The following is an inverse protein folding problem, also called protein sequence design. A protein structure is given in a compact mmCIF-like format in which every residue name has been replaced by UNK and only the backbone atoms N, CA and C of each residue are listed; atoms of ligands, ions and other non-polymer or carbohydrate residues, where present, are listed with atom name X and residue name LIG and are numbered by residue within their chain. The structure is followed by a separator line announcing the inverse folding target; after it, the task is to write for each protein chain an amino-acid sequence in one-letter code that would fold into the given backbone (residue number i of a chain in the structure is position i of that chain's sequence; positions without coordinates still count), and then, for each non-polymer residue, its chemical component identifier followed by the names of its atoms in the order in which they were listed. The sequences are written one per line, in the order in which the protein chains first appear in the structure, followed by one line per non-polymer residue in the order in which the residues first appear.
data_IF_888634004399
#
_entry.id   IF_888634004399
#
_cell.length_a   1.000
_cell.length_b   1.000
_cell.length_c   1.000
_cell.angle_alpha   90.00
_cell.angle_beta   90.00
_cell.angle_gamma   90.00
#
_symmetry.space_group_name_H-M   'P 1'
#
loop_
_entity.id
_entity.type
_entity.pdbx_description
1 polymer ?
#
# COMPACT_ATOMS: atom_id res chain seq x y z
N UNK A 1 -18.35 22.69 -2.24
CA UNK A 1 -18.12 21.01 -3.01
C UNK A 1 -17.55 20.06 -2.26
N UNK A 2 -17.65 19.31 -3.01
CA UNK A 2 -17.15 17.75 -2.32
C UNK A 2 -15.67 17.48 -2.41
N UNK A 3 -15.21 17.32 -1.59
CA UNK A 3 -13.98 17.34 -1.95
C UNK A 3 -13.54 15.08 -2.19
N UNK A 4 -12.27 15.34 -2.85
CA UNK A 4 -11.57 14.11 -3.04
C UNK A 4 -11.14 13.57 -1.91
N UNK A 5 -11.47 12.29 -1.03
CA UNK A 5 -10.08 12.04 0.18
C UNK A 5 -9.29 11.41 -0.55
N UNK A 6 -8.46 11.47 -0.19
CA UNK A 6 -7.19 10.74 -0.72
C UNK A 6 -6.29 10.37 0.56
N UNK A 7 -5.82 9.49 1.16
CA UNK A 7 -4.92 8.92 2.34
C UNK A 7 -3.30 8.30 2.21
N UNK A 8 -3.15 8.72 2.78
CA UNK A 8 -1.32 8.13 3.27
C UNK A 8 -1.13 7.37 4.42
N UNK A 9 -0.30 6.61 4.75
CA UNK A 9 -0.05 5.92 5.91
C UNK A 9 1.95 6.05 5.97
N UNK A 10 2.05 6.71 6.97
CA UNK A 10 3.73 7.24 6.86
C UNK A 10 4.27 7.09 8.38
N UNK A 11 5.60 6.47 8.46
CA UNK A 11 6.24 7.35 9.83
C UNK A 11 7.04 8.34 9.02
N UNK A 12 7.64 8.70 10.14
CA UNK A 12 8.08 9.90 9.98
C UNK A 12 9.71 10.12 8.27
N UNK A 13 10.13 8.67 8.75
CA UNK A 13 11.35 8.46 8.14
C UNK A 13 10.54 8.41 6.23
N UNK A 14 9.12 8.27 6.17
CA UNK A 14 8.92 8.23 4.79
C UNK A 14 8.35 9.74 4.94
N UNK A 15 8.59 10.62 5.06
CA UNK A 15 8.21 11.89 4.56
C UNK A 15 8.67 12.45 3.28
N UNK A 16 9.97 11.64 2.73
CA UNK A 16 10.86 12.23 1.67
C UNK A 16 10.06 11.78 0.80
N UNK A 17 9.66 10.69 0.60
CA UNK A 17 8.90 10.08 -0.96
C UNK A 17 7.39 10.35 -0.78
N UNK A 18 6.62 10.36 0.33
CA UNK A 18 5.54 10.96 0.24
C UNK A 18 5.04 12.01 -0.09
N UNK A 19 6.61 13.46 0.54
CA UNK A 19 6.40 14.55 -0.31
C UNK A 19 6.11 14.80 -1.79
N UNK A 20 7.37 13.64 -2.06
CA UNK A 20 7.22 13.37 -4.20
C UNK A 20 6.12 12.76 -4.52
N UNK A 21 5.48 12.10 -4.08
CA UNK A 21 4.11 11.10 -4.23
C UNK A 21 3.38 12.29 -4.37
N UNK A 22 3.19 13.18 -2.99
CA UNK A 22 1.96 14.01 -3.38
C UNK A 22 2.34 15.55 -3.99
N UNK A 23 3.50 15.88 -4.33
CA UNK A 23 3.87 16.74 -5.30
C UNK A 23 3.91 16.32 -6.98
N UNK A 24 3.86 15.15 -7.04
CA UNK A 24 3.32 14.67 -8.32
C UNK A 24 2.09 14.39 -8.65
N UNK A 25 1.06 14.06 -7.48
CA UNK A 25 -0.26 14.30 -7.47
C UNK A 25 -0.88 15.61 -7.51
N UNK A 26 -0.18 16.30 -6.91
CA UNK A 26 -0.20 18.42 -7.31
C UNK A 26 -0.28 18.61 -8.47
N UNK A 27 1.08 18.09 -9.37
CA UNK A 27 1.60 18.22 -10.80
C UNK A 27 0.22 17.74 -11.57
N UNK A 28 -0.71 16.99 -11.43
CA UNK A 28 -1.77 16.69 -12.71
C UNK A 28 -3.54 16.47 -12.08
N UNK A 29 -3.10 17.65 -10.52
CA UNK A 29 -4.74 17.81 -10.22
C UNK A 29 -5.55 18.82 -11.26
N UNK A 30 -7.07 18.46 -11.20
CA UNK A 30 -7.80 19.71 -12.23
C UNK A 30 -8.30 20.67 -11.23
N UNK A 31 -7.94 21.63 -11.67
CA UNK A 31 -7.79 23.05 -10.97
C UNK A 31 -9.43 23.46 -10.58
N UNK A 32 -10.59 22.57 -10.81
CA UNK A 32 -11.86 22.46 -10.59
C UNK A 32 -12.04 22.31 -9.89
N UNK A 33 -11.60 21.24 -8.78
CA UNK A 33 -11.82 20.10 -8.08
C UNK A 33 -10.91 20.52 -6.90
N UNK A 34 -11.72 19.66 -6.06
CA UNK A 34 -10.98 20.28 -4.29
C UNK A 34 -10.73 18.48 -3.88
N UNK A 35 -9.44 18.73 -3.46
CA UNK A 35 -8.93 17.68 -2.84
C UNK A 35 -8.47 17.73 -1.55
N UNK A 36 -8.12 16.45 -0.34
CA UNK A 36 -8.18 16.43 0.82
C UNK A 36 -7.20 15.04 1.09
N UNK A 37 -6.02 15.30 1.44
CA UNK A 37 -4.90 14.90 1.46
C UNK A 37 -4.75 14.28 2.87
N UNK A 38 -4.78 13.29 3.80
CA UNK A 38 -4.92 12.85 5.30
C UNK A 38 -3.88 11.89 5.44
N UNK A 39 -2.78 12.46 6.06
CA UNK A 39 -1.44 11.72 6.49
C UNK A 39 -1.92 11.02 7.48
N UNK A 40 -2.08 9.51 7.61
CA UNK A 40 -2.11 9.01 8.94
C UNK A 40 -0.55 8.89 9.60
N UNK A 41 -0.33 9.02 10.56
CA UNK A 41 1.16 9.07 11.40
C UNK A 41 1.02 8.63 12.68
N UNK A 42 1.68 7.93 13.36
CA UNK A 42 2.01 7.82 14.91
C UNK A 42 2.73 8.87 15.52
N UNK A 43 3.81 8.95 14.89
CA UNK A 43 4.73 9.96 14.95
C UNK A 43 5.55 10.79 13.50
N UNK A 44 5.40 12.16 14.00
CA UNK A 44 6.18 12.78 12.94
C UNK A 44 6.74 13.93 13.06
N UNK A 45 8.03 14.73 13.04
CA UNK A 45 8.56 15.71 13.76
C UNK A 45 8.06 17.04 13.04
N UNK A 46 8.01 17.68 13.82
CA UNK A 46 7.47 18.99 13.76
C UNK A 46 7.92 19.50 11.99
N UNK A 47 9.00 19.57 12.18
CA UNK A 47 9.68 20.09 10.50
C UNK A 47 8.78 19.07 9.47
N UNK A 48 8.84 17.82 9.46
CA UNK A 48 8.33 17.08 8.61
C UNK A 48 6.60 16.79 8.31
N UNK A 49 6.20 17.59 9.61
CA UNK A 49 4.85 18.19 9.41
C UNK A 49 3.98 19.26 8.85
N UNK A 50 5.25 20.42 9.06
CA UNK A 50 5.25 21.53 8.64
C UNK A 50 5.34 21.53 6.79
N UNK A 51 6.69 20.58 6.57
CA UNK A 51 6.99 20.69 4.89
C UNK A 51 5.85 19.77 3.82
N UNK A 52 5.26 18.67 5.03
CA UNK A 52 3.73 18.28 4.32
C UNK A 52 2.72 19.20 4.25
N UNK A 53 2.43 20.01 5.03
CA UNK A 53 1.27 20.98 5.44
C UNK A 53 1.81 21.96 4.32
N UNK A 54 2.57 22.84 4.23
CA UNK A 54 3.04 23.25 3.06
C UNK A 54 3.29 23.05 1.93
N UNK A 55 2.75 21.68 1.40
CA UNK A 55 2.40 21.45 0.32
C UNK A 55 1.14 21.79 -0.02
N UNK A 56 0.21 22.16 0.55
CA UNK A 56 -1.12 22.68 0.30
C UNK A 56 -1.26 23.80 -0.92
N UNK A 57 -2.28 23.75 -1.59
CA UNK A 57 -2.10 24.84 -2.47
C UNK A 57 -3.54 25.00 -2.54
N UNK A 58 -4.28 25.93 -3.54
CA UNK A 58 -5.46 26.62 -3.34
C UNK A 58 -6.73 25.16 -3.61
N UNK A 59 -6.59 24.39 -4.31
CA UNK A 59 -7.49 22.86 -4.46
C UNK A 59 -6.86 21.60 -3.75
N UNK A 60 -5.80 21.85 -2.97
CA UNK A 60 -5.29 20.76 -2.71
C UNK A 60 -4.97 20.19 -0.96
N UNK A 61 -5.89 20.46 -0.18
CA UNK A 61 -5.38 20.40 1.78
C UNK A 61 -4.97 19.74 1.68
N UNK A 62 -3.23 19.31 2.60
CA UNK A 62 -2.72 18.59 3.60
C UNK A 62 -2.85 18.67 4.64
N UNK A 63 -3.42 17.66 5.17
CA UNK A 63 -3.52 17.20 7.00
C UNK A 63 -3.04 16.13 7.44
N UNK A 64 -2.34 16.07 8.53
CA UNK A 64 -1.96 15.17 9.15
C UNK A 64 -2.56 14.80 9.94
N UNK A 65 -2.66 13.27 10.68
CA UNK A 65 -3.82 12.60 11.34
C UNK A 65 -2.99 11.94 12.03
N UNK A 66 -2.76 11.99 13.62
CA UNK A 66 -2.25 11.60 14.87
C UNK A 66 -3.23 10.47 14.77
N UNK A 67 -3.10 8.74 14.32
CA UNK A 67 -3.82 8.08 15.06
C UNK A 67 -3.00 7.44 16.12
N UNK A 68 -3.76 6.99 17.09
CA UNK A 68 -4.04 6.36 18.70
C UNK A 68 -3.50 4.67 18.41
N UNK A 69 -2.66 4.18 19.08
CA UNK A 69 -2.29 3.13 18.74
C UNK A 69 -3.31 2.21 19.76
N UNK A 70 -4.27 2.88 20.60
CA UNK A 70 -5.54 1.35 20.72
C UNK A 70 -6.01 0.87 19.66
N UNK A 71 -5.63 1.39 18.58
CA UNK A 71 -6.40 0.74 17.36
C UNK A 71 -6.05 -0.47 17.55
N UNK A 72 -4.93 -0.03 17.38
CA UNK A 72 -3.68 -1.50 16.71
C UNK A 72 -3.34 -2.51 18.18
N UNK A 73 -3.85 -2.25 19.58
CA UNK A 73 -3.80 -2.88 20.71
C UNK A 73 -3.82 -4.14 20.71
N UNK A 74 -4.99 -4.89 19.76
CA UNK A 74 -5.61 -5.93 19.35
C UNK A 74 -4.51 -6.80 18.41
N UNK A 75 -3.55 -5.90 17.86
CA UNK A 75 -2.81 -6.63 17.23
C UNK A 75 -1.30 -7.31 18.12
N UNK A 76 -1.00 -8.01 18.69
CA UNK A 76 -0.22 -8.55 19.30
C UNK A 76 0.93 -8.11 18.49
N UNK A 77 2.23 -7.85 19.43
CA UNK A 77 3.65 -8.29 18.89
C UNK A 77 4.30 -9.54 19.13
N UNK A 78 3.67 -10.26 17.98
CA UNK A 78 4.20 -11.68 17.38
C UNK A 78 4.95 -11.56 16.41
N UNK A 79 5.78 -12.65 15.91
CA UNK A 79 6.53 -13.12 14.84
C UNK A 79 6.05 -12.83 13.63
N UNK A 80 4.61 -13.33 14.01
CA UNK A 80 3.94 -13.59 12.95
C UNK A 80 3.01 -12.31 12.14
N UNK A 81 3.48 -11.02 12.66
CA UNK A 81 2.60 -9.56 12.26
C UNK A 81 3.87 -8.96 11.88
N UNK A 82 4.94 -9.81 11.06
CA UNK A 82 6.18 -8.87 10.24
C UNK A 82 5.68 -8.28 9.01
N UNK A 83 5.74 -7.22 8.63
CA UNK A 83 6.03 -6.83 7.33
C UNK A 83 7.20 -7.74 6.50
N UNK A 84 7.29 -8.27 4.98
CA UNK A 84 7.85 -9.10 4.97
C UNK A 84 8.67 -10.28 5.78
N UNK A 85 8.08 -10.54 6.96
CA UNK A 85 8.26 -11.08 8.36
C UNK A 85 10.06 -10.20 8.53
N UNK A 86 10.45 -9.13 8.37
CA UNK A 86 11.41 -8.34 8.32
C UNK A 86 11.13 -7.31 9.57
N UNK A 87 10.20 -6.48 9.45
CA UNK A 87 9.98 -5.37 10.33
C UNK A 87 8.36 -5.27 11.08
N UNK A 88 8.18 -5.25 12.04
CA UNK A 88 7.09 -5.27 12.49
C UNK A 88 6.86 -3.75 12.19
N UNK A 89 5.37 -2.81 11.93
CA UNK A 89 5.31 -1.23 11.55
C UNK A 89 3.88 -1.87 11.35
N UNK A 90 3.26 -1.51 13.08
CA UNK A 90 1.95 -0.93 12.62
C UNK A 90 1.30 -0.05 12.16
N UNK A 91 2.16 0.75 11.26
CA UNK A 91 1.35 1.68 10.67
C UNK A 91 1.16 1.07 9.15
N UNK A 92 1.27 -0.43 8.46
CA UNK A 92 0.66 -1.39 7.51
C UNK A 92 -0.99 -1.32 7.62
N UNK A 93 -0.93 -1.32 9.11
CA UNK A 93 -2.76 -1.70 9.56
C UNK A 93 -3.27 -0.58 9.41
N UNK A 94 -2.89 0.79 9.58
CA UNK A 94 -3.51 1.71 9.65
C UNK A 94 -4.66 2.43 8.49
N UNK A 95 -4.28 1.42 7.22
CA UNK A 95 -4.69 2.17 6.25
C UNK A 95 -6.23 1.10 6.28
N UNK A 96 -6.23 0.28 6.78
CA UNK A 96 -7.29 -0.82 7.36
C UNK A 96 -8.94 -0.41 8.13
N UNK A 97 -8.00 0.88 9.15
CA UNK A 97 -8.60 1.70 9.85
C UNK A 97 -9.66 2.78 9.28
N UNK A 98 -8.90 3.60 7.72
CA UNK A 98 -9.50 4.81 7.48
C UNK A 98 -10.96 4.85 7.57
N UNK A 99 -11.77 3.58 6.85
CA UNK A 99 -13.06 3.14 6.75
C UNK A 99 -14.48 4.54 8.17
N UNK A 100 -13.45 3.90 9.19
CA UNK A 100 -14.28 3.61 10.41
C UNK A 100 -13.68 5.16 10.74
N UNK A 101 -12.32 5.43 10.76
CA UNK A 101 -11.92 6.73 11.21
C UNK A 101 -11.87 8.15 11.17
N UNK A 102 -13.20 7.73 9.43
CA UNK A 102 -13.38 8.74 8.57
C UNK A 102 -14.95 8.47 7.92
N UNK A 103 -16.02 8.72 9.04
CA UNK A 103 -17.07 8.32 8.69
C UNK A 103 -18.08 9.28 7.58
N UNK A 104 -17.58 10.52 7.58
CA UNK A 104 -18.01 11.45 6.65
C UNK A 104 -17.36 11.34 5.25
N UNK A 105 -16.71 10.01 4.87
CA UNK A 105 -16.26 10.09 3.68
C UNK A 105 -17.09 8.41 3.09
N UNK A 106 -17.47 8.12 2.10
CA UNK A 106 -18.23 7.12 1.37
C UNK A 106 -17.66 6.01 0.30
N UNK A 107 -16.54 6.97 0.10
CA UNK A 107 -15.71 6.99 -1.02
C UNK A 107 -14.41 7.29 -0.60
N UNK A 108 -13.18 6.83 -0.83
CA UNK A 108 -11.25 7.45 -0.56
C UNK A 108 -10.68 6.90 -1.46
N UNK A 109 -9.72 7.41 -1.76
CA UNK A 109 -8.21 6.45 -2.49
C UNK A 109 -7.47 6.79 -1.40
N UNK A 110 -6.93 5.78 -1.52
CA UNK A 110 -5.52 5.13 -0.66
C UNK A 110 -4.25 5.20 -1.71
N UNK A 111 -3.06 5.90 -1.20
CA UNK A 111 -1.77 5.58 -1.72
C UNK A 111 -0.93 6.01 -1.08
N UNK A 112 0.18 4.78 -1.21
CA UNK A 112 1.14 4.25 -0.60
C UNK A 112 2.45 5.66 -0.82
N UNK A 113 3.30 5.78 0.32
CA UNK A 113 4.11 6.79 0.07
C UNK A 113 5.12 6.88 -1.20
N UNK A 114 5.38 5.66 -1.67
CA UNK A 114 6.41 5.45 -2.71
C UNK A 114 5.92 5.35 -4.15
N UNK A 115 4.62 5.80 -4.57
CA UNK A 115 4.03 5.83 -5.75
C UNK A 115 4.22 7.15 -6.68
N UNK A 116 4.33 7.33 -7.80
CA UNK A 116 3.99 8.55 -8.28
C UNK A 116 2.95 8.75 -8.82
N UNK A 117 2.43 9.69 -9.13
CA UNK A 117 1.01 9.95 -9.82
C UNK A 117 1.01 10.38 -10.89
N UNK A 118 0.58 9.97 -12.20
CA UNK A 118 0.73 10.39 -13.48
C UNK A 118 -0.51 10.84 -14.20
N UNK A 119 -1.59 11.25 -13.29
CA UNK A 119 -2.60 11.96 -14.09
C UNK A 119 -3.74 12.05 -13.05
N UNK A 120 -4.74 12.68 -13.19
CA UNK A 120 -5.51 13.39 -11.97
C UNK A 120 -6.35 12.17 -11.54
N UNK A 121 -5.95 12.33 -10.08
CA UNK A 121 -6.66 11.16 -8.94
C UNK A 121 -7.89 10.83 -9.00
N UNK A 122 -8.79 12.23 -9.48
CA UNK A 122 -10.05 12.56 -9.21
C UNK A 122 -10.58 11.05 -10.58
N UNK A 123 -10.07 10.58 -11.50
CA UNK A 123 -10.36 9.35 -12.11
C UNK A 123 -10.53 8.11 -11.40
N UNK A 124 -9.45 7.82 -10.72
CA UNK A 124 -9.66 6.83 -10.01
C UNK A 124 -10.60 6.96 -8.95
N UNK A 125 -10.89 8.13 -8.08
CA UNK A 125 -12.33 8.06 -7.51
C UNK A 125 -13.12 7.91 -8.21
N UNK A 126 -13.59 8.48 -9.27
CA UNK A 126 -14.89 8.34 -10.36
C UNK A 126 -15.09 6.77 -10.60
N UNK A 127 -14.12 5.71 -10.60
CA UNK A 127 -14.65 4.31 -11.02
C UNK A 127 -15.60 3.80 -10.42
N UNK A 128 -16.71 3.18 -10.96
CA UNK A 128 -17.17 2.96 -10.78
C UNK A 128 -17.28 1.46 -10.48
N UNK A 129 -17.08 0.98 -9.09
CA UNK A 129 -17.41 -0.58 -8.12
C UNK A 129 -18.13 -1.52 -8.16
N UNK A 130 -19.30 -1.11 -8.24
CA UNK A 130 -20.34 -1.22 -8.05
C UNK A 130 -20.71 -1.84 -6.33
N UNK A 131 -21.00 -3.19 -5.96
CA UNK A 131 -20.91 -3.59 -4.53
C UNK A 131 -19.89 -3.94 -4.14
N UNK A 132 -18.89 -3.97 -4.85
CA UNK A 132 -17.36 -4.17 -4.09
C UNK A 132 -16.93 -3.65 -2.88
N UNK A 133 -16.32 -4.12 -1.90
CA UNK A 133 -15.33 -3.59 -0.88
C UNK A 133 -14.42 -2.51 -1.40
N UNK A 134 -13.59 -2.56 -2.65
CA UNK A 134 -12.38 -1.84 -2.67
C UNK A 134 -12.79 -2.17 -4.27
N UNK A 135 -11.47 -1.40 -4.88
CA UNK A 135 -10.99 -1.83 -6.29
C UNK A 135 -9.36 -1.56 -5.91
N UNK A 136 -8.59 -2.21 -6.51
CA UNK A 136 -7.36 -2.03 -6.63
C UNK A 136 -6.45 -3.42 -7.77
N UNK A 137 -5.42 -3.17 -8.12
CA UNK A 137 -4.83 -3.38 -9.16
C UNK A 137 -4.32 -4.86 -8.76
N UNK A 138 -3.72 -6.05 -9.72
CA UNK A 138 -2.90 -7.35 -9.27
C UNK A 138 -1.39 -7.03 -9.00
N UNK A 139 -1.03 -7.98 -8.02
CA UNK A 139 0.17 -7.40 -7.89
C UNK A 139 1.05 -8.32 -8.66
N UNK A 140 1.16 -7.31 -9.51
CA UNK A 140 2.10 -7.87 -10.60
C UNK A 140 3.52 -7.65 -10.43
N UNK A 141 3.95 -7.38 -8.76
CA UNK A 141 5.49 -7.15 -8.36
C UNK A 141 6.09 -8.42 -8.45
N UNK A 142 5.13 -10.00 -7.45
CA UNK A 142 5.49 -11.06 -7.29
C UNK A 142 4.92 -11.82 -8.33
N UNK A 143 4.27 -11.47 -9.64
CA UNK A 143 3.57 -12.71 -10.17
C UNK A 143 4.33 -13.90 -11.19
N UNK A 144 5.71 -13.31 -11.30
CA UNK A 144 6.38 -14.02 -12.17
C UNK A 144 7.32 -15.10 -10.77
N UNK A 145 7.13 -14.91 -9.94
CA UNK A 145 8.32 -15.61 -8.78
C UNK A 145 7.20 -16.54 -8.32
N UNK A 146 7.58 -18.01 -8.53
CA UNK A 146 7.06 -18.95 -8.95
C UNK A 146 7.04 -19.42 -7.21
N UNK A 147 7.77 -19.41 -6.23
CA UNK A 147 7.22 -19.34 -4.87
C UNK A 147 6.22 -18.67 -4.44
N UNK A 148 6.34 -17.52 -4.71
CA UNK A 148 5.18 -16.43 -4.36
C UNK A 148 3.59 -16.90 -4.99
N UNK A 149 3.77 -17.32 -6.03
CA UNK A 149 2.86 -17.93 -6.56
C UNK A 149 2.07 -19.20 -6.18
N UNK A 150 2.25 -20.23 -5.31
CA UNK A 150 2.38 -21.19 -4.99
C UNK A 150 1.91 -20.69 -3.41
N UNK A 151 2.52 -19.44 -2.63
CA UNK A 151 1.97 -18.92 -1.57
C UNK A 151 1.00 -18.61 -1.63
N UNK A 152 0.05 -17.70 -2.71
CA UNK A 152 -0.90 -17.46 -2.85
C UNK A 152 -1.82 -18.44 -3.06
N UNK A 153 -1.73 -19.48 -3.68
CA UNK A 153 -2.38 -20.57 -3.87
C UNK A 153 -2.46 -21.49 -2.70
N UNK A 154 -1.23 -21.95 -2.21
CA UNK A 154 -1.54 -22.82 -1.18
C UNK A 154 -1.64 -22.66 0.31
N UNK A 155 -1.00 -21.77 0.54
CA UNK A 155 -1.02 -20.50 1.86
C UNK A 155 -2.07 -19.70 2.06
N UNK A 156 -2.25 -18.51 1.44
CA UNK A 156 -3.44 -18.05 1.06
C UNK A 156 -4.73 -18.74 0.57
N UNK A 157 -4.80 -19.49 -0.14
CA UNK A 157 -6.02 -20.46 -0.95
C UNK A 157 -7.17 -19.33 -1.70
N UNK A 158 -5.99 -18.34 -3.16
CA UNK A 158 -6.67 -18.02 -3.38
C UNK A 158 -6.36 -18.30 -4.74
N UNK A 159 -7.34 -18.69 -5.62
CA UNK A 159 -7.07 -18.98 -7.37
C UNK A 159 -8.01 -18.84 -8.33
N UNK A 160 -7.49 -17.83 -9.54
CA UNK A 160 -6.16 -17.96 -9.66
C UNK A 160 -5.43 -17.43 -9.33
N UNK A 161 -3.91 -17.18 -9.17
CA UNK A 161 -3.03 -15.99 -8.22
C UNK A 161 -3.63 -14.67 -8.78
N UNK A 162 -3.92 -14.83 -9.64
CA UNK A 162 -4.53 -13.34 -10.66
C UNK A 162 -5.44 -12.32 -9.48
N UNK A 163 -5.89 -12.89 -8.50
CA UNK A 163 -6.91 -12.28 -8.35
C UNK A 163 -6.55 -11.58 -6.86
N UNK A 164 -5.25 -11.57 -6.39
CA UNK A 164 -4.45 -11.61 -5.29
C UNK A 164 -4.41 -10.18 -6.05
N UNK A 165 -4.63 -9.16 -4.98
CA UNK A 165 -3.49 -7.47 -5.44
C UNK A 165 -2.73 -6.92 -4.73
N UNK A 166 -2.41 -6.08 -5.14
CA UNK A 166 -1.45 -5.34 -4.29
C UNK A 166 -2.41 -4.23 -3.25
N UNK A 167 -1.88 -3.61 -1.54
CA UNK A 167 -2.82 -3.04 -1.02
C UNK A 167 -2.26 -1.69 -1.06
N UNK A 168 -1.55 -1.02 -2.33
CA UNK A 168 -0.62 0.18 -2.14
C UNK A 168 -1.55 1.04 -2.91
N UNK A 169 -2.39 1.19 -3.79
CA UNK A 169 -3.22 1.69 -4.61
C UNK A 169 -4.69 1.11 -4.39
N UNK A 170 -5.52 1.76 -3.84
CA UNK A 170 -6.74 1.14 -3.38
C UNK A 170 -7.41 2.63 -3.59
N UNK A 171 -9.06 1.88 -4.12
CA UNK A 171 -9.93 3.02 -4.37
C UNK A 171 -10.71 2.19 -3.10
N UNK A 172 -11.51 2.71 -2.15
CA UNK A 172 -12.05 2.00 -1.37
C UNK A 172 -13.49 3.00 -1.52
N UNK A 173 -14.39 1.71 -1.23
CA UNK A 173 -16.15 1.75 -0.35
C UNK A 173 -15.67 1.47 0.63
N UNK A 174 -15.80 3.31 1.33
CA UNK A 174 -15.55 3.40 2.98
C UNK A 174 -17.22 2.88 3.49
N UNK A 175 -18.09 3.00 2.69
CA UNK A 175 -19.81 2.78 3.55
C UNK A 175 -19.83 1.13 3.47
N UNK A 176 -19.72 0.54 2.68
CA UNK A 176 -19.33 -1.16 2.95
C UNK A 176 -18.48 -0.94 3.41
N UNK A 177 -16.97 -1.03 3.55
CA UNK A 177 -16.27 -1.68 5.08
C UNK A 177 -16.42 -1.16 6.24
N UNK A 178 -18.14 0.12 6.40
CA UNK A 178 -18.06 -0.19 7.43
C UNK A 178 -19.71 -0.72 7.78
N UNK A 179 -20.30 -0.46 6.99
CA UNK A 179 -21.74 -1.65 6.78
C UNK A 179 -21.54 -2.88 6.99
N UNK A 180 -20.64 -3.81 6.60
CA UNK A 180 -20.41 -5.13 6.87
C UNK A 180 -19.19 -5.21 7.63
N UNK A 181 -18.57 -4.25 8.06
CA UNK A 181 -17.84 -4.45 9.60
C UNK A 181 -16.95 -5.31 9.26
N UNK A 182 -16.24 -4.79 8.32
CA UNK A 182 -15.19 -5.44 7.85
C UNK A 182 -13.80 -5.49 9.23
N UNK A 183 -14.06 -4.05 10.15
CA UNK A 183 -12.30 -3.76 11.53
C UNK A 183 -12.91 -4.97 11.91
N UNK A 184 -14.43 -5.14 12.60
CA UNK A 184 -14.65 -6.69 13.67
C UNK A 184 -14.26 -7.79 13.03
N UNK A 185 -14.36 -7.91 11.80
CA UNK A 185 -14.02 -9.09 11.16
C UNK A 185 -12.58 -9.21 11.15
N UNK A 186 -11.86 -8.63 10.67
CA UNK A 186 -10.43 -7.96 10.96
C UNK A 186 -9.82 -8.49 12.05
N UNK A 187 -10.60 -7.96 13.25
CA UNK A 187 -9.89 -7.78 14.50
C UNK A 187 -10.52 -9.82 15.12
N UNK A 188 -11.66 -10.33 14.86
CA UNK A 188 -11.47 -11.54 14.87
C UNK A 188 -11.09 -12.62 14.41
N UNK A 189 -10.25 -12.55 13.47
CA UNK A 189 -9.50 -13.22 12.88
C UNK A 189 -7.61 -13.44 13.50
N UNK A 190 -7.71 -12.08 13.48
CA UNK A 190 -5.91 -11.46 13.76
C UNK A 190 -5.98 -11.97 15.09
N UNK A 191 -7.52 -11.89 16.22
CA UNK A 191 -6.92 -12.45 17.65
C UNK A 191 -6.90 -14.08 17.65
N UNK A 192 -7.76 -14.77 16.63
CA UNK A 192 -8.18 -16.00 16.76
C UNK A 192 -7.25 -16.91 16.32
N UNK A 193 -6.48 -16.59 15.07
CA UNK A 193 -5.62 -17.12 13.94
C UNK A 193 -4.21 -17.14 14.04
N UNK A 194 -4.03 -15.58 14.29
CA UNK A 194 -2.39 -15.97 14.32
C UNK A 194 -1.40 -16.09 12.95
N UNK A 195 -2.12 -15.53 11.68
CA UNK A 195 -1.74 -15.70 10.39
C UNK A 195 -0.24 -15.43 10.15
N UNK A 196 0.87 -16.61 10.01
CA UNK A 196 1.76 -15.99 9.04
C UNK A 196 1.53 -15.36 7.87
N UNK A 197 1.80 -14.30 7.86
CA UNK A 197 1.61 -13.76 6.28
C UNK A 197 2.94 -13.23 6.11
N UNK A 198 3.62 -13.27 4.44
CA UNK A 198 4.38 -12.55 3.66
C UNK A 198 4.07 -10.64 4.12
N UNK A 199 2.55 -10.82 3.56
CA UNK A 199 1.96 -9.39 3.28
C UNK A 199 1.02 -8.84 4.56
N UNK A 200 1.18 -9.23 5.93
CA UNK A 200 -0.09 -9.04 6.48
C UNK A 200 -1.66 -8.48 6.36
N UNK A 201 -1.50 -6.98 5.81
CA UNK A 201 -2.11 -6.18 5.61
C UNK A 201 -3.00 -6.55 4.37
N UNK A 202 -2.23 -6.46 3.02
CA UNK A 202 -2.86 -7.11 1.96
C UNK A 202 -3.37 -8.49 2.15
N UNK A 203 -3.04 -9.33 2.88
CA UNK A 203 -3.51 -10.74 2.94
C UNK A 203 -5.06 -10.55 3.63
N UNK A 204 -5.19 -9.78 4.63
CA UNK A 204 -6.36 -9.50 5.45
C UNK A 204 -7.69 -9.11 4.05
N UNK A 205 -7.11 -7.94 3.52
CA UNK A 205 -7.57 -7.31 2.64
C UNK A 205 -7.95 -8.63 1.71
N UNK A 206 -7.21 -8.83 1.19
CA UNK A 206 -7.71 -10.57 -0.02
C UNK A 206 -8.51 -11.04 0.34
N UNK A 207 -8.17 -11.73 1.65
CA UNK A 207 -8.81 -12.84 2.25
C UNK A 207 -10.28 -12.60 2.54
N UNK A 208 -10.70 -11.46 3.38
CA UNK A 208 -11.74 -11.04 4.12
C UNK A 208 -12.72 -10.79 2.57
N UNK A 209 -12.21 -9.94 1.60
CA UNK A 209 -12.64 -9.28 0.42
C UNK A 209 -12.80 -10.53 -0.69
N UNK A 210 -12.56 -11.36 -0.64
CA UNK A 210 -11.86 -12.08 -1.97
C UNK A 210 -12.80 -11.99 -3.01
N UNK A 211 -14.83 -11.96 -3.32
CA UNK A 211 -15.28 -12.14 -4.16
C UNK A 211 -15.79 -10.30 -4.34
N UNK A 212 -15.74 -9.34 -3.76
CA UNK A 212 -15.92 -8.30 -3.39
C UNK A 212 -14.42 -7.39 -3.57
N UNK A 213 -14.03 -7.34 -4.68
CA UNK A 213 -12.46 -7.00 -5.11
C UNK A 213 -13.11 -6.41 -6.49
N UNK A 214 -13.11 -5.04 -7.01
CA UNK A 214 -12.73 -5.13 -8.16
C UNK A 214 -11.29 -5.12 -8.82
N UNK A 215 -10.99 -5.71 -9.70
CA UNK A 215 -9.83 -5.24 -10.49
C UNK A 215 -9.27 -4.30 -11.07
N UNK A 216 -8.92 -3.54 -11.53
CA UNK A 216 -8.56 -2.30 -11.44
C UNK A 216 -7.46 -2.76 -13.15
N UNK A 217 -7.50 -2.29 -14.25
CA UNK A 217 -6.72 -2.12 -15.53
C UNK A 217 -4.81 -1.83 -14.47
N UNK A 218 -3.73 -2.51 -15.16
CA UNK A 218 -2.57 -2.65 -14.57
C UNK A 218 -2.00 -1.19 -14.42
N UNK A 219 -2.34 -0.15 -15.41
CA UNK A 219 -1.62 1.71 -15.58
C UNK A 219 -2.16 2.19 -14.26
N UNK A 220 -3.07 2.07 -13.46
CA UNK A 220 -3.51 2.05 -11.75
C UNK A 220 -2.40 1.96 -10.72
N UNK A 221 -1.55 1.29 -10.84
CA UNK A 221 -0.74 0.46 -10.28
C UNK A 221 0.77 -0.53 -11.30
N UNK A 222 1.63 0.10 -11.90
CA UNK A 222 2.47 0.28 -12.55
C UNK A 222 4.06 0.16 -11.60
N UNK A 223 4.25 -1.29 -11.41
CA UNK A 223 5.59 -1.65 -10.48
C UNK A 223 6.49 -2.01 -11.39
N UNK A 224 8.01 -1.96 -11.06
CA UNK A 224 9.03 -2.63 -11.13
C UNK A 224 8.95 -3.74 -11.12
N UNK A 225 9.71 -4.20 -12.28
CA UNK A 225 9.62 -5.79 -12.65
C UNK A 225 10.29 -6.21 -13.08
N UNK A 226 11.18 -7.10 -13.04
CA UNK A 226 12.48 -7.71 -14.09
C UNK A 226 11.92 -8.33 -14.78
N UNK A 227 10.82 -9.03 -14.75
CA UNK A 227 9.95 -10.13 -16.01
C UNK A 227 9.27 -9.64 -16.94
N UNK A 228 8.93 -8.20 -17.01
CA UNK A 228 7.99 -7.63 -17.70
C UNK A 228 8.40 -6.47 -18.48
N UNK A 229 7.98 -5.46 -19.23
CA UNK A 229 8.21 -4.54 -20.15
C UNK A 229 7.30 -3.25 -19.36
N UNK A 230 8.05 -2.21 -19.52
CA UNK A 230 7.60 -1.05 -18.59
C UNK A 230 6.21 -1.11 -19.05
N UNK A 231 4.75 -0.59 -18.71
CA UNK A 231 3.38 -0.11 -18.72
C UNK A 231 3.58 1.07 -19.46
N UNK A 232 3.18 1.44 -20.61
CA UNK A 232 3.10 2.60 -21.47
C UNK A 232 2.27 3.65 -20.79
N UNK A 233 2.63 4.66 -20.34
CA UNK A 233 1.65 5.80 -20.26
C UNK A 233 1.08 5.30 -18.82
N UNK A 234 1.90 4.74 -17.61
CA UNK A 234 1.50 4.34 -16.17
C UNK A 234 0.23 5.76 -15.49
N UNK A 235 -0.41 5.50 -14.90
CA UNK A 235 -1.43 6.14 -14.14
C UNK A 235 -1.10 6.51 -12.70
N UNK A 236 -0.56 5.90 -12.19
CA UNK A 236 0.03 5.44 -11.19
C UNK A 236 1.88 4.97 -11.72
N UNK A 237 2.34 5.44 -10.87
CA UNK A 237 3.97 4.37 -10.42
C UNK A 237 4.27 4.11 -8.85
N UNK A 238 4.14 2.70 -9.23
CA UNK A 238 4.21 2.36 -7.35
C UNK A 238 5.51 1.73 -7.46
N UNK A 239 6.28 2.21 -7.02
CA UNK A 239 7.95 1.65 -6.59
C UNK A 239 8.09 0.61 -4.95
N UNK A 240 6.93 -0.45 -5.28
CA UNK A 240 6.82 -1.74 -4.48
C UNK A 240 7.77 -2.34 -4.25
N UNK A 241 7.72 -3.34 -3.30
CA UNK A 241 9.07 -4.72 -2.88
C UNK A 241 10.66 -3.50 -2.57
N UNK A 242 11.39 -4.20 -3.85
CA UNK A 242 12.78 -4.07 -3.49
C UNK A 242 13.63 -3.06 -4.60
N UNK A 243 12.43 -2.73 -5.25
CA UNK A 243 13.02 -1.62 -6.29
C UNK A 243 12.87 -0.28 -6.11
N UNK A 244 13.62 0.24 -5.24
CA UNK A 244 13.22 1.80 -5.42
C UNK A 244 14.41 3.14 -6.00
N UNK A 245 13.81 3.66 -6.82
CA UNK A 245 15.16 4.16 -7.62
C UNK A 245 15.69 5.12 -6.55
N UNK A 246 15.55 5.47 -5.17
CA UNK A 246 16.86 5.80 -4.04
C UNK A 246 17.85 4.94 -3.41
N UNK A 247 17.53 3.81 -3.57
CA UNK A 247 18.50 2.67 -3.79
C UNK A 247 18.83 1.92 -4.99
N UNK A 248 18.56 1.95 -6.22
CA UNK A 248 18.89 1.67 -7.28
C UNK A 248 19.09 2.73 -8.25
N UNK A 249 19.99 2.88 -9.01
CA UNK A 249 19.81 3.73 -10.21
C UNK A 249 19.32 3.29 -11.71
N UNK A 250 19.06 1.90 -12.30
CA UNK A 250 18.37 1.94 -13.34
C UNK A 250 17.26 0.87 -13.04
N UNK A 251 16.08 1.53 -12.17
CA UNK A 251 15.21 1.22 -12.06
C UNK A 251 14.17 1.38 -12.61
N UNK A 252 13.18 0.15 -13.63
CA UNK A 252 11.86 0.82 -14.48
C UNK A 252 10.95 2.09 -13.69
N UNK A 253 10.85 3.14 -14.57
CA UNK A 253 9.82 3.86 -14.33
C UNK A 253 10.73 5.22 -13.45
N UNK A 254 12.29 4.74 -12.82
CA UNK A 254 12.87 5.76 -12.37
C UNK A 254 13.14 6.97 -12.92
N UNK A 255 12.92 7.04 -13.91
CA UNK A 255 12.81 8.99 -14.23
C UNK A 255 11.43 9.54 -13.97
N UNK A 256 10.44 8.37 -13.90
CA UNK A 256 8.91 9.38 -12.88
C UNK A 256 9.30 10.20 -11.77
N UNK A 257 9.89 8.92 -10.92
CA UNK A 257 10.21 9.57 -9.68
C UNK A 257 11.29 10.93 -9.70
N UNK A 258 12.77 10.64 -10.32
CA UNK A 258 13.14 11.82 -10.25
C UNK A 258 12.81 13.20 -10.88
N UNK A 259 12.20 13.04 -11.98
CA UNK A 259 11.77 14.09 -12.71
C UNK A 259 10.48 14.89 -11.50
N UNK A 260 10.06 14.47 -10.57
CA UNK A 260 9.05 14.59 -9.29
C UNK A 260 9.72 15.33 -8.30
N UNK A 261 11.16 14.19 -8.24
CA UNK A 261 11.58 14.38 -6.60
C UNK A 261 12.50 15.95 -6.49
N UNK A 262 13.12 15.81 -8.16
CA UNK A 262 14.13 17.58 -8.32
C UNK A 262 12.76 18.73 -8.04
N UNK A 263 11.72 18.76 -8.11
CA UNK A 263 10.89 20.07 -7.38
C UNK A 263 10.38 19.75 -5.49
N UNK A 264 11.36 18.90 -4.82
CA UNK A 264 10.66 18.70 -3.63
C UNK A 264 11.98 19.36 -2.83
N UNK A 265 11.73 19.37 -1.66
CA UNK A 265 12.71 20.30 -0.87
C UNK A 265 13.66 18.86 -0.22
N UNK A 266 13.41 17.50 -0.44
CA UNK A 266 14.12 16.20 -0.31
C UNK A 266 14.88 15.64 -1.27
N UNK A 267 15.14 16.59 -2.36
CA UNK A 267 15.75 16.20 -3.61
C UNK A 267 17.23 15.41 -3.39
N UNK A 268 18.17 16.49 -2.38
CA UNK A 268 19.13 16.83 -1.92
C UNK A 268 19.46 15.27 -1.23
N UNK A 269 18.94 15.10 0.07
CA UNK A 269 18.67 13.84 0.93
C UNK A 269 18.62 12.55 -0.26
N UNK A 270 17.47 12.63 -1.21
CA UNK A 270 17.48 11.75 -1.87
C UNK A 270 18.47 11.05 -3.01
N UNK A 271 19.16 12.42 -3.35
CA UNK A 271 20.17 12.03 -4.19
C UNK A 271 21.69 11.18 -3.15
N UNK A 272 21.69 11.74 -2.17
CA UNK A 272 22.95 11.49 -1.32
C UNK A 272 22.30 10.06 -0.81
N UNK A 273 21.34 9.65 -0.47
CA UNK A 273 20.83 8.23 0.08
C UNK A 273 20.87 7.41 -1.07
N UNK A 274 20.52 7.42 -2.81
CA UNK A 274 20.84 7.13 -3.31
C UNK A 274 22.57 6.43 -3.50
N UNK A 275 23.32 7.77 -3.84
CA UNK A 275 24.66 7.51 -3.78
C UNK A 275 25.54 6.76 -2.58
N UNK A 276 24.86 7.17 -1.34
CA UNK A 276 25.19 5.94 0.14
C UNK A 276 24.70 4.82 0.20
N UNK A 277 23.98 4.20 -0.67
CA UNK A 277 23.29 2.89 -0.68
C UNK A 277 24.19 1.94 -1.36
N UNK A 278 24.95 1.31 -0.25
CA UNK A 278 26.35 0.20 -1.34
C UNK A 278 26.05 -0.65 -2.25
N UNK A 279 26.96 -0.92 -2.62
CA UNK A 279 26.43 -2.85 -3.32
C UNK A 279 26.12 -3.62 -2.57
N UNK A 280 27.04 -3.48 -1.25
CA UNK A 280 26.63 -4.67 -0.35
C UNK A 280 24.87 -4.47 0.16
N UNK A 281 24.61 -3.08 0.73
CA UNK A 281 23.24 -3.02 0.36
C UNK A 281 22.52 -3.19 -0.57
N UNK A 282 22.55 -3.05 -1.35
CA UNK A 282 21.68 -3.58 -2.83
C UNK A 282 21.97 -4.99 -3.17
N UNK A 283 22.68 -5.66 -2.30
CA UNK A 283 23.20 -7.23 -2.52
C UNK A 283 21.92 -7.63 -1.21
N UNK A 284 21.77 -6.53 -0.10
CA UNK A 284 21.02 -7.16 0.90
C UNK A 284 20.38 -7.05 0.62
N UNK A 285 19.50 -6.09 0.14
CA UNK A 285 17.77 -5.49 -0.39
C UNK A 285 17.47 -6.58 -1.15
N UNK A 286 18.21 -7.50 -2.37
CA UNK A 286 17.78 -8.40 -3.06
C UNK A 286 18.25 -9.59 -2.53
N UNK A 287 18.83 -9.93 -2.05
CA UNK A 287 18.55 -11.13 -0.80
C UNK A 287 17.24 -11.24 0.35
N UNK A 288 16.36 -9.84 0.32
CA UNK A 288 15.08 -9.76 1.15
C UNK A 288 14.59 -10.64 0.31
N UNK A 289 14.33 -10.54 -0.84
CA UNK A 289 13.57 -11.86 -2.15
C UNK A 289 13.46 -13.21 -1.84
N UNK A 290 15.17 -13.82 -1.11
CA UNK A 290 15.53 -15.16 -1.04
C UNK A 290 14.77 -15.38 0.32
N UNK A 291 14.83 -14.51 1.37
CA UNK A 291 14.09 -14.88 2.54
C UNK A 291 12.67 -14.97 2.29
N UNK A 292 11.89 -14.04 1.42
CA UNK A 292 10.61 -14.44 1.56
C UNK A 292 10.23 -15.74 1.01
N UNK A 293 11.13 -16.13 0.09
CA UNK A 293 11.06 -17.23 -0.48
C UNK A 293 11.04 -18.75 0.91
N UNK A 294 11.95 -18.09 0.94
CA UNK A 294 12.28 -19.39 2.34
C UNK A 294 11.08 -19.15 3.33
N UNK A 295 10.47 -18.12 3.42
CA UNK A 295 9.18 -18.27 4.30
C UNK A 295 8.08 -18.84 4.03
N UNK A 296 8.18 -18.70 2.61
CA UNK A 296 6.91 -19.50 1.89
C UNK A 296 6.80 -20.69 2.41
N UNK A 297 7.97 -21.48 2.45
CA UNK A 297 8.05 -23.15 2.50
C UNK A 297 7.94 -22.93 4.08
N UNK A 298 8.30 -22.37 4.97
CA UNK A 298 8.17 -22.81 6.58
C UNK A 298 6.61 -21.98 6.31
N UNK A 299 5.73 -21.24 5.82
CA UNK A 299 4.24 -20.71 6.05
C UNK A 299 3.25 -22.15 5.53
N UNK A 300 4.03 -22.69 4.66
CA UNK A 300 3.12 -23.99 4.19
C UNK A 300 2.63 -25.16 4.94
N UNK A 301 4.01 -25.46 5.66
CA UNK A 301 3.75 -26.33 6.88
C UNK A 301 3.37 -26.27 8.19
N UNK A 302 3.20 -24.54 8.22
CA UNK A 302 2.12 -24.00 9.80
C UNK A 302 0.70 -24.84 9.68
N UNK A 303 0.45 -25.58 11.00
CA UNK A 303 -0.83 -25.72 11.26
C UNK A 303 -2.38 -24.85 10.70
N UNK A 304 -2.07 -23.49 10.79
CA UNK A 304 -2.38 -22.56 10.47
C UNK A 304 -2.33 -21.39 8.95
N UNK A 305 -2.98 -21.70 8.43
CA UNK A 305 -2.91 -20.83 6.90
C UNK A 305 -4.10 -20.21 6.41
N UNK A 306 -4.48 -19.19 5.56
CA UNK A 306 -5.96 -19.11 5.14
C UNK A 306 -6.46 -20.16 4.56
N UNK A 307 -6.39 -21.21 3.66
CA UNK A 307 -6.38 -21.91 2.76
C UNK A 307 -6.61 -22.73 3.55
N UNK A 308 -6.09 -23.18 4.89
CA UNK A 308 -6.37 -24.01 6.08
C UNK A 308 -7.59 -23.77 6.80
N UNK A 309 -7.92 -22.60 7.03
CA UNK A 309 -8.66 -21.72 7.95
C UNK A 309 -10.05 -21.42 7.32
N UNK A 310 -10.02 -21.20 6.01
CA UNK A 310 -11.11 -21.38 5.27
C UNK A 310 -12.32 -22.14 5.05
N UNK A 311 -11.74 -23.65 5.31
CA UNK A 311 -12.12 -25.12 5.09
C UNK A 311 -12.99 -25.38 6.25
N UNK A 312 -13.06 -24.25 7.37
CA UNK A 312 -13.25 -24.50 8.57
C UNK A 312 -14.24 -23.12 9.63
N UNK A 313 -13.90 -22.31 8.67
CA UNK A 313 -14.34 -21.18 9.19
C UNK A 313 -14.85 -20.29 7.64
N UNK A 314 -16.25 -19.14 8.13
CA UNK A 314 -16.62 -18.59 7.05
C UNK A 314 -15.53 -17.58 7.66
N UNK A 315 -14.39 -16.80 6.46
CA UNK A 315 -13.42 -15.76 6.62
C UNK A 315 -14.09 -14.39 5.75
N UNK A 316 -14.77 -14.60 4.38
CA UNK A 316 -15.29 -13.39 3.44
C UNK A 316 -16.35 -12.98 4.17
N UNK A 317 -16.75 -11.67 3.75
CA UNK A 317 -18.07 -10.70 3.73
C UNK A 317 -18.64 -10.47 2.82
#
# INVERSE_FOLDING_TARGET
MMTIPVFYTISDNYTPYAAVSIQSLIDHVDQNKDYTITLLVQNISDKHKKDLEDLSIKNVHVNIFHIDDEMVAPIHNSEENYLRAQFFTMSIFYRLFIPNLFPQYDKAVYLDADTIICTDIAELYNTEIGDNMFASVPDMSIRFIKPLQVYIKECQGIFPPEKYINNGVILFNMKAFRDKKFVDKFYSLIEKYHFDNIDPDQAYMNEICEDKIYHLPLEWDAMPNEHMDEIKNPKIVHYNLFFKPWHFADVQYGKYFWDVAKKSPYYGELKEQLANFTDEDRKKARADLDWMIKKVDEIKDEDVTWAKVKKTTSVKI
#
